data_IF_704944206286
#
_entry.id   IF_704944206286
#
_cell.length_a   1.000
_cell.length_b   1.000
_cell.length_c   1.000
_cell.angle_alpha   90.00
_cell.angle_beta   90.00
_cell.angle_gamma   90.00
#
_symmetry.space_group_name_H-M   'P 1'
#
loop_
_entity.id
_entity.type
_entity.pdbx_description
1 polymer ?
#
# COMPACT_ATOMS: atom_id res chain seq x y z
N UNK A 1 -6.25 -1.63 13.93
CA UNK A 1 -5.91 -0.58 13.31
C UNK A 1 -4.75 0.31 13.10
N UNK A 2 -3.84 0.24 14.13
CA UNK A 2 -2.28 1.56 13.71
C UNK A 2 -1.85 0.41 13.27
N UNK A 3 -1.51 -0.77 13.30
CA UNK A 3 -0.54 -1.24 12.66
C UNK A 3 -0.67 -1.48 11.25
N UNK A 4 -1.70 -1.66 10.66
CA UNK A 4 -2.38 -1.41 9.16
C UNK A 4 -1.91 -0.40 8.32
N UNK A 5 -2.46 0.66 9.27
CA UNK A 5 -1.83 2.43 8.87
C UNK A 5 -0.37 2.48 9.11
N UNK A 6 0.11 2.57 9.60
CA UNK A 6 1.86 2.07 10.10
C UNK A 6 2.61 1.38 8.65
N UNK A 7 2.27 -0.35 8.38
CA UNK A 7 2.36 -1.10 7.03
C UNK A 7 2.28 0.13 6.03
N UNK A 8 1.19 0.79 5.78
CA UNK A 8 0.89 1.08 4.11
C UNK A 8 1.79 2.56 4.08
N UNK A 9 1.62 3.21 5.31
CA UNK A 9 2.39 4.69 5.35
C UNK A 9 3.98 3.92 4.99
N UNK A 10 4.63 3.46 5.85
CA UNK A 10 6.06 2.80 5.38
C UNK A 10 6.37 2.55 4.67
N UNK A 11 5.17 1.58 3.57
CA UNK A 11 5.38 1.08 1.81
C UNK A 11 5.50 2.38 1.22
N UNK A 12 4.51 2.66 1.26
CA UNK A 12 4.36 4.44 0.34
C UNK A 12 4.87 5.44 0.57
N UNK A 13 5.07 5.65 1.92
CA UNK A 13 6.64 6.83 1.44
C UNK A 13 7.72 6.36 1.39
N UNK A 14 8.07 5.25 1.82
CA UNK A 14 9.42 4.69 1.92
C UNK A 14 10.17 3.61 0.79
N UNK A 15 9.57 2.38 1.12
CA UNK A 15 9.69 1.55 0.34
C UNK A 15 9.48 1.46 -1.09
N UNK A 16 8.45 1.78 -1.69
CA UNK A 16 8.14 2.68 -2.85
C UNK A 16 9.11 3.55 -3.70
N UNK A 17 9.32 4.28 -3.25
CA UNK A 17 10.09 4.79 -3.78
C UNK A 17 11.86 4.26 -3.84
N UNK A 18 12.17 3.72 -3.21
CA UNK A 18 13.37 2.82 -3.09
C UNK A 18 13.23 2.22 -3.73
N UNK A 19 12.26 1.21 -4.18
CA UNK A 19 12.04 -0.01 -4.76
C UNK A 19 12.68 0.68 -6.29
N UNK A 20 11.61 1.60 -6.70
CA UNK A 20 11.90 2.20 -8.10
C UNK A 20 13.26 3.09 -8.17
N UNK A 21 13.97 3.41 -7.66
CA UNK A 21 15.04 4.15 -7.40
C UNK A 21 16.15 2.99 -8.03
N UNK A 22 15.89 1.94 -7.00
CA UNK A 22 16.83 0.50 -7.44
C UNK A 22 16.51 0.30 -8.56
N UNK A 23 15.65 0.05 -9.25
CA UNK A 23 15.27 0.06 -10.13
C UNK A 23 15.59 0.76 -11.81
N UNK A 24 16.29 2.03 -11.01
CA UNK A 24 17.10 3.24 -12.06
C UNK A 24 15.31 3.82 -12.78
N UNK A 25 14.35 3.63 -12.14
CA UNK A 25 12.77 4.52 -12.79
C UNK A 25 13.18 6.01 -12.04
N UNK A 26 12.81 6.56 -12.52
CA UNK A 26 12.85 8.58 -12.01
C UNK A 26 11.50 7.96 -11.21
N UNK A 27 11.97 8.73 -10.30
CA UNK A 27 10.81 8.63 -8.63
C UNK A 27 10.80 10.02 -8.22
N UNK A 28 11.62 11.31 -9.10
CA UNK A 28 12.15 12.31 -8.09
C UNK A 28 10.99 13.44 -8.59
N UNK A 29 10.56 14.23 -8.02
CA UNK A 29 9.41 15.41 -8.61
C UNK A 29 8.13 14.53 -8.99
N UNK A 30 7.75 12.99 -9.19
CA UNK A 30 6.71 12.01 -9.77
C UNK A 30 5.50 12.35 -8.64
N UNK A 31 3.93 12.74 -8.79
CA UNK A 31 3.03 12.42 -8.23
C UNK A 31 2.62 10.84 -7.72
N UNK A 32 2.44 11.14 -6.59
CA UNK A 32 2.49 9.61 -6.06
C UNK A 32 1.30 8.66 -6.43
N UNK A 33 0.54 8.81 -7.26
CA UNK A 33 -0.42 8.09 -8.40
C UNK A 33 0.56 7.41 -9.69
N UNK A 34 1.55 8.23 -9.90
CA UNK A 34 2.13 7.82 -10.94
C UNK A 34 3.37 7.07 -10.38
N UNK A 35 3.99 6.96 -9.58
CA UNK A 35 4.17 6.46 -8.76
C UNK A 35 4.26 4.64 -8.84
N UNK A 36 2.73 4.91 -8.30
CA UNK A 36 2.09 3.68 -7.93
C UNK A 36 1.76 2.46 -9.23
N UNK A 37 1.16 3.52 -10.50
CA UNK A 37 1.02 3.07 -12.11
C UNK A 37 2.62 2.81 -12.33
N UNK A 38 3.38 2.79 -11.82
CA UNK A 38 5.03 2.37 -12.17
C UNK A 38 5.24 1.17 -11.51
N UNK A 39 4.76 1.31 -10.46
CA UNK A 39 4.80 -0.21 -9.28
C UNK A 39 4.15 -1.30 -10.42
N UNK A 40 2.71 -0.80 -10.31
CA UNK A 40 1.88 -2.10 -10.97
C UNK A 40 2.51 -2.30 -12.25
N UNK A 41 3.06 -1.63 -13.31
CA UNK A 41 3.53 -1.82 -14.78
C UNK A 41 4.74 -2.93 -14.35
N UNK A 42 5.21 -2.89 -13.29
CA UNK A 42 6.55 -3.32 -13.00
C UNK A 42 6.18 -5.01 -12.75
N UNK A 43 4.79 -5.37 -12.31
CA UNK A 43 4.35 -6.22 -11.82
C UNK A 43 4.75 -6.43 -10.13
N UNK A 44 4.81 -5.10 -9.52
CA UNK A 44 5.53 -5.25 -8.20
C UNK A 44 4.47 -4.70 -6.95
N UNK A 45 3.08 -4.20 -7.72
CA UNK A 45 2.07 -4.11 -6.82
C UNK A 45 0.78 -4.92 -7.79
N UNK A 46 -0.26 -5.66 -7.57
CA UNK A 46 -1.27 -5.87 -7.75
C UNK A 46 -2.19 -4.94 -8.76
N UNK A 47 -2.35 -3.39 -7.87
CA UNK A 47 -3.05 -2.48 -8.73
C UNK A 47 -3.15 -0.89 -8.12
N UNK A 48 -2.75 -0.35 -8.77
CA UNK A 48 -2.51 1.41 -8.49
C UNK A 48 -4.21 1.87 -8.06
N UNK A 49 -5.10 1.33 -8.54
CA UNK A 49 -6.30 1.46 -8.06
C UNK A 49 -6.50 0.96 -6.87
N UNK A 50 -6.41 0.02 -6.64
CA UNK A 50 -6.67 -0.96 -5.42
C UNK A 50 -5.88 -0.13 -4.33
N UNK A 51 -4.71 0.29 -4.41
CA UNK A 51 -4.42 1.01 -3.42
C UNK A 51 -4.34 1.94 -2.90
N UNK A 52 -5.43 2.81 -3.48
CA UNK A 52 -5.98 3.83 -3.52
C UNK A 52 -7.40 3.38 -2.57
N UNK A 53 -7.91 2.69 -3.22
CA UNK A 53 -8.97 1.81 -2.34
C UNK A 53 -8.70 1.62 -1.20
N UNK A 54 -7.31 1.42 -0.54
CA UNK A 54 -7.23 0.99 0.47
C UNK A 54 -6.76 1.68 1.35
N UNK A 55 -6.33 3.20 0.97
CA UNK A 55 -6.03 4.51 1.63
C UNK A 55 -7.37 5.42 1.98
N UNK A 56 -8.35 4.82 1.19
CA UNK A 56 -9.80 5.30 0.99
C UNK A 56 -10.06 5.32 2.46
N UNK A 57 -10.44 3.73 2.56
CA UNK A 57 -10.47 2.60 3.65
C UNK A 57 -9.95 2.68 4.69
N UNK A 58 -8.46 3.59 4.79
CA UNK A 58 -7.73 3.44 6.00
C UNK A 58 -8.53 5.52 6.83
N UNK A 59 -8.78 6.32 5.51
CA UNK A 59 -9.23 7.58 6.13
C UNK A 59 -10.74 7.46 6.61
N UNK A 60 -11.33 6.59 5.76
CA UNK A 60 -12.85 6.20 6.19
C UNK A 60 -12.99 6.12 7.79
N UNK A 61 -12.23 5.12 8.49
CA UNK A 61 -12.17 4.15 9.45
C UNK A 61 -11.73 5.07 10.30
N UNK A 62 -10.77 5.95 10.10
CA UNK A 62 -9.93 7.26 11.10
C UNK A 62 -10.84 7.87 11.42
N UNK A 63 -11.91 8.39 10.64
CA UNK A 63 -13.02 9.14 11.09
C UNK A 63 -14.09 8.64 11.81
N UNK A 64 -14.43 7.82 11.45
CA UNK A 64 -16.10 7.04 11.83
C UNK A 64 -15.66 6.30 13.29
N UNK A 65 -14.28 6.75 14.20
CA UNK A 65 -14.35 6.19 14.97
C UNK A 65 -15.40 6.57 16.19
N UNK A 66 -15.99 7.57 16.12
CA UNK A 66 -16.48 8.69 17.47
C UNK A 66 -18.10 8.00 17.46
N UNK A 67 -18.48 7.33 16.61
CA UNK A 67 -20.39 7.15 16.52
C UNK A 67 -20.92 5.56 16.85
N UNK A 68 -20.26 5.01 16.51
CA UNK A 68 -21.03 3.49 16.55
C UNK A 68 -19.92 2.43 16.39
N UNK A 69 -20.82 1.37 17.66
CA UNK A 69 -19.74 -0.10 17.32
C UNK A 69 -20.17 -0.88 16.44
N UNK A 70 -21.34 -0.53 15.54
CA UNK A 70 -21.42 -1.31 14.05
C UNK A 70 -20.60 -1.14 13.09
N UNK A 71 -20.53 0.24 13.15
CA UNK A 71 -18.83 1.20 12.27
C UNK A 71 -17.71 0.90 12.49
N UNK A 72 -17.50 0.40 13.66
CA UNK A 72 -16.40 -0.01 14.22
C UNK A 72 -16.18 -1.52 13.48
N UNK A 73 -17.14 -2.96 13.84
CA UNK A 73 -16.92 -4.22 13.06
C UNK A 73 -17.13 -4.13 12.09
N UNK A 74 -17.64 -3.44 11.04
CA UNK A 74 -17.70 -2.97 9.34
C UNK A 74 -16.00 -2.14 8.89
N UNK A 75 -15.38 -1.66 9.71
CA UNK A 75 -13.97 -1.07 9.41
C UNK A 75 -13.18 -2.16 9.81
N UNK A 76 -13.09 -3.13 11.04
CA UNK A 76 -12.56 -4.03 11.54
C UNK A 76 -12.34 -5.39 10.41
N UNK A 77 -13.89 -5.55 9.90
CA UNK A 77 -13.68 -6.32 8.66
C UNK A 77 -12.48 -5.95 7.26
N UNK A 78 -13.44 -4.79 6.90
CA UNK A 78 -12.55 -4.31 6.12
C UNK A 78 -11.32 -4.20 5.64
N UNK A 79 -10.29 -3.74 7.00
CA UNK A 79 -9.20 -3.78 7.10
C UNK A 79 -8.68 -5.33 7.57
N UNK A 80 -9.46 -6.32 8.02
CA UNK A 80 -8.76 -7.63 7.51
C UNK A 80 -8.89 -7.84 6.27
N UNK A 81 -9.79 -7.50 5.28
CA UNK A 81 -9.94 -8.58 3.94
C UNK A 81 -8.84 -7.27 3.22
N UNK A 82 -8.44 -6.61 3.66
CA UNK A 82 -7.15 -5.22 2.81
C UNK A 82 -6.26 -6.08 3.19
N UNK A 83 -6.02 -6.62 4.15
CA UNK A 83 -4.55 -7.11 5.26
C UNK A 83 -3.85 -8.02 3.88
N UNK A 84 -4.56 -8.79 2.96
CA UNK A 84 -3.80 -9.93 1.92
C UNK A 84 -3.64 -8.79 1.19
N UNK A 85 -4.13 -7.62 0.34
CA UNK A 85 -3.95 -7.47 -0.70
C UNK A 85 -1.89 -6.50 -0.41
N UNK A 86 -1.94 -5.97 1.21
CA UNK A 86 -0.99 -5.30 1.39
C UNK A 86 0.17 -6.12 1.60
N UNK A 87 0.63 -7.76 2.47
CA UNK A 87 0.83 -8.33 2.16
C UNK A 87 1.55 -8.89 0.88
N UNK A 88 0.46 -9.03 -0.23
CA UNK A 88 0.66 -9.04 -1.05
C UNK A 88 1.72 -8.74 -2.00
N UNK A 89 1.29 -6.94 -1.74
CA UNK A 89 2.42 -5.86 -2.32
C UNK A 89 3.97 -6.00 -1.67
N UNK A 90 3.76 -6.89 -0.44
CA UNK A 90 5.39 -6.14 0.38
C UNK A 90 6.37 -7.72 -0.21
N UNK A 91 5.14 -8.34 -0.42
CA UNK A 91 5.90 -9.99 -1.54
C UNK A 91 6.14 -9.74 -2.77
N UNK A 92 5.66 -9.73 -3.23
CA UNK A 92 6.13 -8.88 -4.41
C UNK A 92 7.05 -7.66 -4.41
N UNK A 93 7.09 -7.05 -3.99
CA UNK A 93 8.43 -5.63 -3.72
C UNK A 93 9.54 -6.79 -2.97
N UNK A 94 9.21 -7.87 -2.26
CA UNK A 94 10.71 -8.78 -1.88
C UNK A 94 11.06 -9.84 -2.67
N UNK A 95 10.35 -10.24 -3.26
CA UNK A 95 10.28 -11.34 -4.64
C UNK A 95 11.80 -10.70 -5.42
N UNK A 96 11.05 -9.25 -6.17
CA UNK A 96 11.75 -8.39 -6.87
C UNK A 96 13.06 -8.54 -6.65
N UNK A 97 12.97 -7.76 -4.78
CA UNK A 97 14.47 -7.45 -4.16
C UNK A 97 15.97 -8.84 -4.27
N UNK A 98 15.25 -9.74 -4.14
CA UNK A 98 15.64 -10.78 -3.95
C UNK A 98 16.33 -11.50 -5.34
N UNK A 99 15.68 -11.64 -6.01
CA UNK A 99 16.04 -11.75 -7.84
C UNK A 99 17.09 -11.56 -8.32
N UNK A 100 17.34 -9.50 -7.81
CA UNK A 100 18.41 -9.00 -8.33
C UNK A 100 19.58 -8.83 -7.49
N UNK A 101 19.62 -10.00 -6.33
CA UNK A 101 20.76 -10.03 -5.50
C UNK A 101 21.33 -11.02 -5.85
N UNK A 102 20.96 -12.10 -6.80
CA UNK A 102 21.67 -13.41 -7.13
C UNK A 102 22.57 -13.01 -8.59
#
# INVERSE_FOLDING_TARGET
MFRYAKLQDAMGQRLFKAMLTMLQEEVEHVPFLDMLHKLEKLNLIASAEKWQELSETRNAIAHEYDDSPELMAQALNAIFSSNEALIGAYDGLKDAYQRRQS
#
